data_IF_800895125979
#
_entry.id   IF_800895125979
#
_cell.length_a   1.000
_cell.length_b   1.000
_cell.length_c   1.000
_cell.angle_alpha   90.00
_cell.angle_beta   90.00
_cell.angle_gamma   90.00
#
_symmetry.space_group_name_H-M   'P 1'
#
loop_
_entity.id
_entity.type
_entity.pdbx_description
1 polymer ?
#
# COMPACT_ATOMS: atom_id res chain seq x y z
N UNK A 1 -24.19 -25.75 19.77
CA UNK A 1 -23.35 -25.67 19.70
C UNK A 1 -23.10 -23.74 19.27
N UNK A 2 -22.20 -22.74 20.03
CA UNK A 2 -22.46 -21.40 19.82
C UNK A 2 -21.67 -21.46 18.93
N UNK A 3 -21.29 -21.23 17.91
CA UNK A 3 -20.12 -20.89 16.62
C UNK A 3 -19.62 -19.44 17.09
N UNK A 4 -18.87 -18.96 18.21
CA UNK A 4 -18.27 -17.84 18.09
C UNK A 4 -17.41 -17.51 17.43
N UNK A 5 -18.57 -17.45 15.89
CA UNK A 5 -17.79 -16.50 15.22
C UNK A 5 -17.59 -15.26 15.59
N UNK A 6 -16.28 -14.59 14.94
CA UNK A 6 -16.09 -13.15 15.25
C UNK A 6 -16.88 -12.17 14.50
N UNK A 7 -17.75 -11.25 15.03
CA UNK A 7 -18.71 -10.11 14.30
C UNK A 7 -17.78 -9.21 13.69
N UNK A 8 -18.66 -9.08 12.35
CA UNK A 8 -17.99 -8.00 11.03
C UNK A 8 -16.91 -7.29 11.84
N UNK A 9 -17.34 -6.36 12.98
CA UNK A 9 -16.46 -5.42 13.81
C UNK A 9 -15.32 -6.04 13.99
N UNK A 10 -15.32 -7.06 14.72
CA UNK A 10 -14.08 -7.84 15.76
C UNK A 10 -13.30 -8.40 14.32
N UNK A 11 -13.93 -8.97 13.25
CA UNK A 11 -13.17 -9.30 12.44
C UNK A 11 -12.00 -8.54 11.84
N UNK A 12 -12.71 -7.26 11.40
CA UNK A 12 -11.96 -6.11 10.68
C UNK A 12 -11.04 -5.71 11.55
N UNK A 13 -10.99 -5.29 12.74
CA UNK A 13 -10.20 -5.16 13.76
C UNK A 13 -8.57 -5.78 13.85
N UNK A 14 -9.34 -7.23 13.72
CA UNK A 14 -8.28 -8.46 14.08
C UNK A 14 -7.55 -8.73 12.94
N UNK A 15 -8.34 -8.73 11.95
CA UNK A 15 -7.62 -8.67 10.65
C UNK A 15 -6.76 -7.60 10.13
N UNK A 16 -7.22 -6.57 10.23
CA UNK A 16 -6.29 -5.38 10.03
C UNK A 16 -5.22 -5.34 10.78
N UNK A 17 -5.13 -5.72 11.83
CA UNK A 17 -3.76 -5.60 13.43
C UNK A 17 -2.98 -6.56 12.95
N UNK A 18 -3.68 -7.94 12.95
CA UNK A 18 -2.89 -8.82 12.21
C UNK A 18 -1.57 -8.68 11.20
N UNK A 19 -2.13 -8.33 10.19
CA UNK A 19 -1.48 -7.50 8.95
C UNK A 19 -0.67 -6.73 9.34
N UNK A 20 -1.04 -5.62 10.28
CA UNK A 20 0.05 -4.86 11.00
C UNK A 20 1.05 -5.23 11.16
N UNK A 21 0.68 -6.28 12.06
CA UNK A 21 1.77 -7.00 13.07
C UNK A 21 2.40 -7.64 12.06
N UNK A 22 2.05 -8.32 11.19
CA UNK A 22 2.88 -9.41 10.07
C UNK A 22 4.40 -8.29 9.21
N UNK A 23 3.40 -7.36 8.75
CA UNK A 23 4.21 -6.25 7.84
C UNK A 23 4.99 -5.65 8.63
N UNK A 24 4.88 -4.66 9.79
CA UNK A 24 5.81 -4.16 10.99
C UNK A 24 7.13 -5.05 10.40
N UNK A 25 6.73 -6.38 11.53
CA UNK A 25 7.77 -7.17 11.54
C UNK A 25 8.88 -7.90 10.38
N UNK A 26 8.01 -7.75 9.22
CA UNK A 26 8.74 -7.89 7.90
C UNK A 26 9.43 -7.17 7.40
N UNK A 27 8.88 -5.96 7.15
CA UNK A 27 9.95 -4.70 7.36
C UNK A 27 11.36 -4.41 8.30
N UNK A 28 10.97 -4.54 9.40
CA UNK A 28 11.96 -4.29 10.41
C UNK A 28 13.00 -5.11 10.11
N UNK A 29 12.65 -7.02 10.26
CA UNK A 29 13.43 -8.04 9.61
C UNK A 29 14.36 -7.69 8.40
N UNK A 30 14.15 -7.04 7.34
CA UNK A 30 15.08 -6.83 6.06
C UNK A 30 15.01 -5.40 5.70
N UNK A 31 14.50 -4.44 6.04
CA UNK A 31 15.13 -3.16 6.28
C UNK A 31 15.77 -2.81 7.32
N UNK A 32 17.01 -3.28 7.26
CA UNK A 32 17.28 -3.13 8.30
C UNK A 32 18.76 -1.78 7.81
N UNK A 33 19.76 -1.09 8.93
CA UNK A 33 20.32 -0.22 8.34
C UNK A 33 21.39 -1.35 7.72
N UNK A 34 22.34 -2.23 8.14
CA UNK A 34 22.75 -3.23 7.61
C UNK A 34 22.55 -3.77 6.26
N UNK A 35 21.16 -3.44 5.67
CA UNK A 35 20.69 -3.89 4.71
C UNK A 35 20.80 -2.93 3.83
N UNK A 36 20.53 -1.20 4.25
CA UNK A 36 21.16 0.04 3.17
C UNK A 36 22.54 0.46 3.41
N UNK A 37 23.08 0.20 4.54
CA UNK A 37 24.43 0.32 4.35
C UNK A 37 25.36 -0.69 2.99
N UNK A 38 24.87 -1.91 2.89
CA UNK A 38 25.28 -2.78 2.23
C UNK A 38 24.50 -2.27 0.42
N UNK A 39 23.70 -1.57 0.51
CA UNK A 39 23.45 -1.08 -1.10
C UNK A 39 24.31 0.22 -1.49
N UNK A 40 25.33 0.24 -0.32
CA UNK A 40 26.30 1.96 -0.44
C UNK A 40 25.60 3.29 0.04
N UNK A 41 24.97 3.06 1.18
CA UNK A 41 24.86 4.13 2.04
C UNK A 41 23.28 4.73 1.81
N UNK A 42 23.06 6.03 2.26
CA UNK A 42 21.63 6.87 2.46
C UNK A 42 21.38 7.26 0.52
N UNK A 43 22.59 8.18 -0.24
CA UNK A 43 22.62 8.23 -1.28
C UNK A 43 22.15 6.88 -2.50
N UNK A 44 22.73 6.04 -2.06
CA UNK A 44 22.96 4.76 -2.60
C UNK A 44 21.51 4.04 -2.58
N UNK A 45 20.93 4.22 -1.28
CA UNK A 45 19.56 3.21 -0.83
C UNK A 45 18.66 4.53 -1.33
N UNK A 46 18.60 5.59 -1.89
CA UNK A 46 17.48 6.70 -2.09
C UNK A 46 17.34 6.51 -3.84
N UNK A 47 18.39 6.39 -4.42
CA UNK A 47 18.67 6.06 -5.48
C UNK A 47 18.17 5.14 -6.50
N UNK A 48 18.73 4.12 -5.69
CA UNK A 48 17.79 2.35 -5.81
C UNK A 48 16.26 2.93 -5.53
N UNK A 49 15.26 3.34 -4.97
CA UNK A 49 14.47 3.18 -4.08
C UNK A 49 13.57 4.43 -5.02
N UNK A 50 13.83 5.24 -4.81
CA UNK A 50 12.77 6.08 -5.29
C UNK A 50 11.82 6.11 -6.42
N UNK A 51 12.86 6.66 -7.54
CA UNK A 51 12.38 6.30 -9.18
C UNK A 51 10.91 5.31 -8.74
N UNK A 52 11.71 3.61 -8.43
CA UNK A 52 10.59 2.34 -8.28
C UNK A 52 9.25 3.07 -7.18
N UNK A 53 9.82 3.77 -6.89
CA UNK A 53 8.66 4.10 -5.39
C UNK A 53 7.52 4.68 -6.40
N UNK A 54 8.22 5.95 -6.55
CA UNK A 54 6.94 6.60 -7.70
C UNK A 54 6.34 5.90 -8.48
N UNK A 55 6.51 5.07 -9.14
CA UNK A 55 5.44 3.94 -10.02
C UNK A 55 4.95 3.30 -9.59
N UNK A 56 5.24 2.61 -8.09
CA UNK A 56 4.17 2.07 -7.19
C UNK A 56 3.04 3.07 -7.19
N UNK A 57 3.05 4.42 -5.89
CA UNK A 57 2.47 4.84 -5.74
C UNK A 57 1.41 5.18 -6.85
N UNK A 58 1.64 5.56 -7.89
CA UNK A 58 1.00 5.71 -9.50
C UNK A 58 0.13 4.70 -9.63
N UNK A 59 0.63 3.71 -9.96
CA UNK A 59 0.44 2.20 -10.56
C UNK A 59 -0.56 1.45 -9.80
N UNK A 60 -0.14 1.19 -8.36
CA UNK A 60 -0.04 0.36 -7.27
C UNK A 60 -0.97 0.96 -6.59
N UNK A 61 -0.97 2.22 -6.34
CA UNK A 61 -2.06 3.31 -5.30
C UNK A 61 -3.35 3.53 -6.35
N UNK A 62 -3.11 4.03 -7.61
CA UNK A 62 -4.61 4.41 -7.76
C UNK A 62 -4.98 3.29 -8.57
N UNK A 63 -5.22 2.14 -9.10
CA UNK A 63 -6.12 1.60 -9.40
C UNK A 63 -6.75 0.43 -8.78
N UNK A 64 -6.54 0.27 -7.40
CA UNK A 64 -7.04 -0.32 -6.81
C UNK A 64 -8.53 1.00 -6.12
N UNK A 65 -8.44 1.81 -5.62
CA UNK A 65 -9.68 2.31 -5.53
C UNK A 65 -10.26 2.49 -6.67
N UNK A 66 -9.58 3.41 -7.63
CA UNK A 66 -10.52 3.50 -8.79
C UNK A 66 -11.46 2.29 -9.37
N UNK A 67 -11.16 0.79 -9.32
CA UNK A 67 -11.75 -0.24 -9.22
C UNK A 67 -12.79 -0.52 -8.49
N UNK A 68 -12.65 -0.67 -7.01
CA UNK A 68 -13.73 -0.31 -5.82
C UNK A 68 -14.03 0.66 -6.45
N UNK A 69 -14.25 1.90 -6.75
CA UNK A 69 -15.41 2.66 -7.35
C UNK A 69 -16.20 2.06 -7.93
N UNK A 70 -15.97 1.64 -8.97
CA UNK A 70 -16.16 0.70 -9.73
C UNK A 70 -17.84 -0.31 -9.50
N UNK A 71 -16.95 -1.29 -8.60
CA UNK A 71 -17.92 -2.20 -8.02
C UNK A 71 -18.93 -1.75 -6.83
N UNK A 72 -18.44 -0.67 -5.84
CA UNK A 72 -19.07 0.14 -5.33
C UNK A 72 -20.61 0.66 -6.15
N UNK A 73 -20.33 1.37 -7.33
CA UNK A 73 -21.59 1.61 -8.02
C UNK A 73 -22.44 0.32 -9.05
N UNK A 74 -21.60 -0.57 -8.98
CA UNK A 74 -22.31 -1.75 -9.69
C UNK A 74 -23.00 -2.61 -8.76
N UNK A 75 -22.56 -2.31 -7.39
CA UNK A 75 -23.39 -3.15 -6.24
C UNK A 75 -23.81 -2.83 -5.19
N UNK A 76 -23.32 -1.23 -4.85
CA UNK A 76 -23.15 -0.82 -3.19
C UNK A 76 -24.54 0.25 -3.63
N UNK A 77 -24.72 1.55 -2.98
CA UNK A 77 -25.44 2.63 -3.02
C UNK A 77 -24.87 3.92 -3.01
N UNK A 78 -23.73 4.36 -4.07
CA UNK A 78 -22.88 5.23 -4.29
C UNK A 78 -23.16 6.39 -3.68
N UNK A 79 -24.66 7.05 -3.52
CA UNK A 79 -25.29 8.37 -4.03
C UNK A 79 -25.96 8.54 -2.32
N UNK A 80 -26.26 7.21 -1.49
CA UNK A 80 -26.65 7.81 -0.20
C UNK A 80 -25.82 6.78 0.87
N UNK A 81 -25.50 5.56 0.76
CA UNK A 81 -25.57 4.57 2.33
C UNK A 81 -23.64 4.98 1.72
N UNK A 82 -23.29 4.83 0.47
CA UNK A 82 -21.88 4.84 0.13
C UNK A 82 -21.44 5.75 0.06
N UNK A 83 -21.19 6.76 0.10
CA UNK A 83 -21.15 8.48 -0.50
C UNK A 83 -19.89 8.46 0.11
N UNK A 84 -19.76 8.53 1.11
CA UNK A 84 -18.11 8.87 2.21
C UNK A 84 -17.30 7.24 1.65
N UNK A 85 -16.98 6.55 1.25
CA UNK A 85 -16.34 5.75 0.34
C UNK A 85 -16.12 6.68 -1.32
N UNK A 86 -16.96 6.78 -1.70
CA UNK A 86 -16.48 7.26 -2.73
C UNK A 86 -15.66 8.41 -2.75
N UNK A 87 -15.96 9.81 -2.08
CA UNK A 87 -15.31 10.47 -1.32
C UNK A 87 -13.74 10.14 -0.61
N UNK A 88 -13.76 9.12 -0.13
CA UNK A 88 -12.56 9.06 0.55
C UNK A 88 -11.76 7.37 -0.52
N UNK A 89 -12.18 7.08 -1.63
CA UNK A 89 -11.31 6.77 -2.71
C UNK A 89 -10.89 7.64 -3.77
N UNK A 90 -11.62 8.69 -3.46
CA UNK A 90 -11.02 9.77 -4.47
C UNK A 90 -10.02 10.49 -3.78
N UNK A 91 -10.19 10.59 -2.40
CA UNK A 91 -8.94 11.19 -1.67
C UNK A 91 -7.76 10.49 -1.71
N UNK A 92 -8.08 9.30 -1.23
CA UNK A 92 -6.65 8.17 -1.72
C UNK A 92 -6.06 8.45 -3.33
N UNK A 93 -6.65 8.26 -4.27
CA UNK A 93 -6.44 8.45 -5.47
C UNK A 93 -5.25 9.98 -5.36
N UNK A 94 -6.10 11.08 -4.61
CA UNK A 94 -5.14 12.06 -5.19
C UNK A 94 -4.07 12.47 -4.02
N UNK A 95 -4.18 11.51 -3.14
CA UNK A 95 -2.72 11.04 -2.36
C UNK A 95 -1.76 10.45 -3.01
N UNK A 96 -1.85 9.55 -3.71
CA UNK A 96 -1.33 8.27 -4.42
C UNK A 96 -0.54 9.11 -5.86
N UNK A 97 -1.51 9.81 -6.59
CA UNK A 97 -0.57 10.75 -7.17
C UNK A 97 0.18 12.15 -6.92
N UNK A 98 -0.03 12.43 -5.36
CA UNK A 98 0.69 13.09 -4.80
C UNK A 98 2.23 12.27 -4.33
N UNK A 99 2.09 11.33 -3.92
CA UNK A 99 3.10 10.20 -3.37
C UNK A 99 4.14 9.68 -4.34
N UNK A 100 3.64 9.72 -5.95
CA UNK A 100 4.33 9.69 -6.88
C UNK A 100 5.36 10.86 -7.19
N UNK A 101 4.38 12.11 -7.33
CA UNK A 101 5.29 12.75 -7.88
C UNK A 101 6.49 13.38 -6.68
N UNK A 102 6.06 13.36 -5.75
CA UNK A 102 7.20 13.33 -4.34
C UNK A 102 8.35 12.50 -4.31
N UNK A 103 7.98 10.97 -4.80
CA UNK A 103 9.05 10.28 -5.02
C UNK A 103 9.85 10.59 -6.19
N UNK A 104 9.44 10.73 -7.59
CA UNK A 104 9.54 11.78 -8.79
C UNK A 104 10.69 13.02 -8.34
N UNK A 105 10.34 13.55 -7.75
CA UNK A 105 10.79 15.32 -6.83
C UNK A 105 12.13 14.56 -6.35
N UNK A 106 12.04 13.56 -5.34
CA UNK A 106 13.18 12.97 -4.74
C UNK A 106 14.13 12.12 -5.64
N UNK A 107 13.79 11.57 -6.10
CA UNK A 107 14.72 10.67 -7.44
C UNK A 107 15.42 11.30 -8.25
N UNK A 108 14.65 13.17 -8.72
CA UNK A 108 15.32 13.76 -9.33
C UNK A 108 16.45 14.20 -8.30
N UNK A 109 16.12 14.97 -7.15
CA UNK A 109 17.68 15.46 -6.16
C UNK A 109 18.47 14.55 -6.14
N UNK A 110 18.16 13.25 -6.32
CA UNK A 110 19.59 12.15 -5.55
C UNK A 110 20.44 12.16 -7.00
N UNK A 111 19.34 12.44 -8.30
CA UNK A 111 20.20 12.47 -9.51
C UNK A 111 20.06 11.03 -10.50
N UNK A 112 19.06 10.91 -9.89
CA UNK A 112 18.05 9.43 -11.24
C UNK A 112 17.00 10.63 -11.45
N UNK A 113 17.06 10.53 -12.54
CA UNK A 113 15.46 10.80 -13.62
C UNK A 113 14.57 9.89 -13.41
N UNK A 114 13.17 10.92 -13.30
CA UNK A 114 11.72 9.99 -13.11
C UNK A 114 10.75 10.97 -13.53
N UNK A 115 11.23 10.92 -14.80
CA UNK A 115 9.65 11.21 -15.79
C UNK A 115 8.72 10.28 -15.83
N UNK A 116 7.48 10.88 -14.93
CA UNK A 116 6.89 9.64 -15.23
C UNK A 116 6.33 9.24 -16.79
N UNK A 117 6.06 10.06 -17.66
CA UNK A 117 5.87 10.30 -18.99
C UNK A 117 6.74 9.51 -19.76
N UNK A 118 8.03 9.54 -19.37
CA UNK A 118 9.28 9.11 -20.18
C UNK A 118 9.46 7.42 -19.53
N UNK A 119 9.75 7.32 -18.52
CA UNK A 119 10.20 6.13 -17.28
C UNK A 119 9.15 5.12 -17.84
N UNK A 120 10.43 4.02 -17.85
CA UNK A 120 10.19 2.67 -18.15
C UNK A 120 10.58 2.61 -16.99
N UNK A 121 9.92 1.09 -16.27
CA UNK A 121 10.72 0.44 -15.27
C UNK A 121 11.30 -0.68 -16.10
N UNK A 122 12.66 -0.59 -15.23
CA UNK A 122 13.02 -1.82 -15.80
C UNK A 122 12.53 -2.94 -15.51
N UNK A 123 11.71 -2.96 -14.73
CA UNK A 123 10.59 -4.38 -14.53
C UNK A 123 8.70 -4.06 -14.60
N UNK A 124 8.84 -2.96 -16.15
CA UNK A 124 7.65 -2.46 -16.50
C UNK A 124 6.34 -3.71 -16.40
N UNK A 125 6.56 -5.03 -17.15
CA UNK A 125 5.72 -6.03 -17.14
C UNK A 125 5.45 -6.72 -15.82
N UNK A 126 6.58 -7.07 -15.04
CA UNK A 126 6.37 -7.36 -13.69
C UNK A 126 5.60 -6.17 -12.73
N UNK A 127 5.41 -5.52 -12.76
CA UNK A 127 4.57 -4.36 -12.18
C UNK A 127 3.32 -4.24 -12.59
N UNK A 128 3.52 -4.09 -13.92
CA UNK A 128 1.92 -4.33 -14.49
C UNK A 128 0.85 -5.99 -13.89
N UNK A 129 2.40 -7.33 -14.48
CA UNK A 129 1.42 -8.16 -13.80
C UNK A 129 0.67 -8.45 -12.17
N UNK A 130 1.87 -7.41 -11.49
CA UNK A 130 1.49 -6.83 -9.50
C UNK A 130 0.38 -6.63 -9.48
N UNK A 131 -0.42 -5.37 -10.65
CA UNK A 131 -1.38 -4.43 -10.68
C UNK A 131 -2.26 -5.46 -10.84
N UNK A 132 -2.36 -6.36 -11.84
CA UNK A 132 -3.18 -6.65 -12.11
C UNK A 132 -3.62 -7.83 -11.18
N UNK A 133 -2.98 -8.60 -10.21
CA UNK A 133 -3.28 -9.21 -9.08
C UNK A 133 -3.98 -8.10 -7.92
N UNK A 134 -3.56 -7.09 -8.20
CA UNK A 134 -4.20 -5.97 -7.01
C UNK A 134 -5.20 -5.37 -7.49
N UNK A 135 -6.12 -6.19 -8.41
CA UNK A 135 -7.67 -5.76 -9.11
C UNK A 135 -8.15 -7.03 -9.49
N UNK A 136 -7.78 -8.17 -9.29
CA UNK A 136 -8.36 -9.04 -10.02
C UNK A 136 -9.81 -9.69 -9.46
N UNK A 137 -9.96 -9.01 -8.39
CA UNK A 137 -10.77 -9.41 -6.90
C UNK A 137 -12.24 -8.94 -8.04
N UNK A 138 -13.42 -9.48 -7.98
CA UNK A 138 -14.96 -9.19 -8.40
C UNK A 138 -15.20 -8.25 -7.02
N UNK A 139 -14.90 -8.19 -6.02
CA UNK A 139 -15.81 -7.20 -4.85
C UNK A 139 -14.70 -5.98 -4.18
N UNK A 140 -15.35 -5.02 -3.71
CA UNK A 140 -14.26 -4.12 -3.52
C UNK A 140 -13.73 -4.01 -1.99
N UNK A 141 -14.54 -5.04 -0.90
CA UNK A 141 -13.78 -5.94 0.24
C UNK A 141 -12.70 -6.51 -0.24
N UNK A 142 -12.48 -7.49 -1.15
CA UNK A 142 -11.46 -8.41 -1.60
C UNK A 142 -10.42 -7.30 -2.13
N UNK A 143 -10.37 -6.57 -2.76
CA UNK A 143 -9.36 -5.59 -2.82
C UNK A 143 -9.39 -4.81 -1.39
N UNK A 144 -9.91 -4.19 -0.84
CA UNK A 144 -9.82 -3.79 0.23
C UNK A 144 -8.97 -4.71 1.23
N UNK A 145 -9.50 -5.90 1.50
CA UNK A 145 -8.12 -6.96 2.44
C UNK A 145 -6.86 -7.57 1.83
N UNK A 146 -7.04 -7.40 0.74
CA UNK A 146 -5.74 -7.42 -0.18
C UNK A 146 -5.05 -5.68 -0.60
N UNK A 147 -5.05 -4.85 -0.22
CA UNK A 147 -4.38 -3.73 0.16
C UNK A 147 -4.91 -3.09 1.17
N UNK A 148 -5.61 -2.50 0.93
CA UNK A 148 -5.35 -1.11 2.53
C UNK A 148 -5.67 -1.69 3.39
N UNK A 149 -6.27 -2.70 3.87
CA UNK A 149 -6.08 -3.48 5.36
C UNK A 149 -4.55 -4.39 5.14
N UNK A 150 -4.04 -4.43 4.83
CA UNK A 150 -3.19 -5.40 4.36
C UNK A 150 -1.52 -5.02 4.33
N UNK A 151 -1.31 -4.42 2.55
CA UNK A 151 -0.07 -4.42 2.23
C UNK A 151 0.23 -2.72 2.12
N UNK A 152 -0.79 -2.13 2.04
CA UNK A 152 -0.63 -0.43 2.24
C UNK A 152 0.69 -0.31 3.37
N UNK A 153 0.42 -1.33 4.28
CA UNK A 153 1.02 -1.05 5.66
C UNK A 153 2.30 -1.34 5.40
N UNK A 154 3.00 -2.24 4.11
CA UNK A 154 4.20 -1.97 4.20
C UNK A 154 5.03 -1.30 3.70
N UNK A 155 3.72 -0.48 2.72
CA UNK A 155 4.71 1.06 1.59
C UNK A 155 4.57 1.93 2.81
N UNK A 156 3.58 2.38 3.78
CA UNK A 156 3.86 3.10 4.79
C UNK A 156 5.00 2.89 5.61
N UNK A 157 5.32 1.88 6.10
CA UNK A 157 6.43 0.93 7.32
C UNK A 157 7.54 1.33 6.22
N UNK A 158 7.65 0.60 5.08
CA UNK A 158 9.01 1.03 4.18
C UNK A 158 9.46 2.27 3.98
N UNK A 159 8.58 3.16 3.65
CA UNK A 159 8.29 4.54 3.83
C UNK A 159 9.36 5.25 5.00
N UNK A 160 8.94 4.86 6.04
CA UNK A 160 9.10 4.98 7.49
C UNK A 160 10.46 4.82 7.82
N UNK A 161 10.67 3.47 7.16
CA UNK A 161 11.95 3.13 7.79
C UNK A 161 13.14 3.75 6.64
N UNK A 162 12.84 4.17 5.57
CA UNK A 162 13.49 4.86 4.63
C UNK A 162 14.07 6.58 5.61
N UNK A 163 13.01 6.53 6.07
CA UNK A 163 12.99 7.97 6.43
C UNK A 163 14.02 8.15 7.72
N UNK A 164 14.27 7.21 8.48
CA UNK A 164 14.71 7.08 9.56
C UNK A 164 16.19 6.77 9.41
N UNK A 165 16.54 5.59 8.47
CA UNK A 165 17.72 5.94 8.23
C UNK A 165 18.59 6.86 7.40
N UNK A 166 17.79 7.50 6.75
CA UNK A 166 18.51 8.96 5.90
C UNK A 166 18.17 10.00 6.87
N UNK A 167 17.31 10.23 8.52
CA UNK A 167 16.98 11.37 8.99
C UNK A 167 18.51 12.23 9.66
N UNK A 168 19.38 11.57 9.90
CA UNK A 168 20.66 12.49 10.05
C UNK A 168 20.93 12.96 9.32
N UNK A 169 21.31 12.41 7.75
CA UNK A 169 22.29 12.92 6.96
C UNK A 169 21.38 13.94 5.74
N UNK A 170 20.27 13.50 5.82
CA UNK A 170 19.04 14.31 5.09
C UNK A 170 17.99 14.51 5.30
N UNK A 171 17.56 15.35 6.75
CA UNK A 171 16.33 15.55 7.27
C UNK A 171 15.36 15.91 6.69
N UNK A 172 15.36 16.89 5.58
CA UNK A 172 14.38 17.37 5.09
C UNK A 172 13.81 16.31 3.63
N UNK A 173 14.36 15.56 3.55
CA UNK A 173 13.84 14.17 2.63
C UNK A 173 13.65 13.21 3.77
N UNK A 174 13.90 12.85 4.72
CA UNK A 174 13.19 12.55 5.95
C UNK A 174 11.70 12.66 6.18
N UNK A 175 11.79 14.14 6.53
CA UNK A 175 10.46 14.55 6.94
C UNK A 175 9.52 14.33 6.01
N UNK A 176 9.80 14.61 4.50
CA UNK A 176 8.91 14.20 3.33
C UNK A 176 8.79 13.16 3.06
N UNK A 177 9.37 11.76 3.87
CA UNK A 177 9.15 10.49 3.83
C UNK A 177 8.25 10.25 4.55
N UNK A 178 8.27 11.21 5.92
CA UNK A 178 7.30 11.01 7.17
C UNK A 178 5.69 12.02 6.70
N UNK A 179 5.84 12.51 5.78
CA UNK A 179 4.61 13.18 5.87
C UNK A 179 4.11 12.35 4.82
N UNK A 180 4.29 11.86 3.76
CA UNK A 180 4.11 10.47 3.41
C UNK A 180 3.26 9.79 3.70
N UNK A 181 3.94 8.81 4.98
CA UNK A 181 3.46 8.35 5.36
C UNK A 181 2.33 8.30 6.48
N UNK A 182 2.31 9.69 6.74
CA UNK A 182 1.55 10.07 7.37
C UNK A 182 0.08 10.22 7.02
N UNK A 183 -0.58 9.62 5.25
CA UNK A 183 -1.92 10.06 4.13
C UNK A 183 -2.23 8.22 4.54
N UNK A 184 -1.39 7.47 4.92
CA UNK A 184 -1.69 5.74 4.99
C UNK A 184 -2.31 5.50 6.31
N UNK A 185 -2.82 6.68 6.91
CA UNK A 185 -3.49 6.50 8.08
C UNK A 185 -5.34 6.29 7.56
N UNK A 186 -5.90 7.10 6.76
CA UNK A 186 -7.04 7.36 6.06
C UNK A 186 -7.19 6.64 4.99
N UNK A 187 -6.25 6.10 4.32
CA UNK A 187 -6.68 5.08 3.21
C UNK A 187 -6.65 3.46 3.88
N UNK A 188 -6.51 2.97 5.06
CA UNK A 188 -6.69 2.18 6.02
C UNK A 188 -7.60 2.09 6.32
N UNK A 189 -8.43 3.51 7.11
CA UNK A 189 -9.59 3.48 7.19
C UNK A 189 -10.93 3.17 6.39
N UNK A 190 -10.91 3.79 5.34
CA UNK A 190 -11.25 3.79 4.00
C UNK A 190 -11.19 1.86 3.70
N UNK A 191 -10.58 1.79 3.64
CA UNK A 191 -10.68 -0.27 3.40
C UNK A 191 -11.21 -0.78 4.21
N UNK A 192 -11.40 -0.50 5.74
CA UNK A 192 -11.93 -0.86 7.14
C UNK A 192 -13.67 -0.66 7.19
N UNK A 193 -13.82 0.71 6.35
CA UNK A 193 -15.24 0.86 5.90
C UNK A 193 -15.85 -0.30 4.86
N UNK A 194 -15.01 -0.09 4.07
CA UNK A 194 -15.63 -1.10 2.75
C UNK A 194 -15.85 -2.14 2.96
N UNK A 195 -14.81 -2.87 3.91
CA UNK A 195 -15.54 -4.31 4.81
C UNK A 195 -16.42 -4.17 5.57
N UNK A 196 -16.55 -3.61 6.13
CA UNK A 196 -18.05 -3.04 6.90
C UNK A 196 -19.10 -3.53 6.59
N UNK A 197 -18.66 -2.46 5.28
CA UNK A 197 -20.28 -2.56 4.29
C UNK A 197 -20.61 -3.46 3.35
N UNK A 198 -19.64 -4.11 2.74
CA UNK A 198 -19.45 -5.07 1.72
C UNK A 198 -19.39 -6.43 1.91
N UNK A 199 -18.24 -7.20 3.09
CA UNK A 199 -18.07 -8.52 3.49
C UNK A 199 -19.35 -8.98 4.54
N UNK A 200 -19.87 -10.27 4.19
CA UNK A 200 -20.57 -10.92 5.42
C UNK A 200 -19.55 -11.97 6.03
N UNK A 201 -19.71 -12.91 6.70
CA UNK A 201 -18.66 -14.19 7.54
C UNK A 201 -18.40 -15.14 6.03
N UNK A 202 -19.09 -15.45 5.47
CA UNK A 202 -18.97 -16.18 4.26
C UNK A 202 -17.77 -15.37 3.59
N UNK A 203 -17.07 -14.40 3.16
CA UNK A 203 -16.06 -13.81 2.62
C UNK A 203 -14.86 -13.67 3.50
N UNK A 204 -14.58 -13.92 5.17
CA UNK A 204 -13.84 -14.19 5.83
C UNK A 204 -12.67 -15.01 5.92
N UNK A 205 -12.78 -16.07 5.31
CA UNK A 205 -12.00 -17.38 4.85
C UNK A 205 -11.09 -16.44 3.47
N UNK A 206 -12.00 -16.41 2.71
CA UNK A 206 -11.52 -15.61 1.21
C UNK A 206 -10.73 -14.44 1.69
N UNK A 207 -10.55 -13.68 2.38
CA UNK A 207 -10.54 -12.20 2.41
C UNK A 207 -8.81 -12.71 3.51
N UNK A 208 -8.55 -13.36 3.80
CA UNK A 208 -7.26 -14.02 4.60
C UNK A 208 -6.26 -14.67 3.44
N UNK A 209 -7.09 -15.37 2.74
CA UNK A 209 -6.24 -16.20 1.41
C UNK A 209 -5.84 -15.10 0.44
N UNK A 210 -6.92 -13.86 -0.02
CA UNK A 210 -6.08 -12.67 -0.49
C UNK A 210 -4.97 -11.91 0.27
N UNK A 211 -4.89 -11.53 1.63
CA UNK A 211 -4.05 -10.95 2.37
C UNK A 211 -2.63 -11.82 2.29
N UNK A 212 -2.93 -12.55 2.57
CA UNK A 212 -1.56 -14.08 2.70
C UNK A 212 -0.72 -14.26 1.32
N UNK A 213 -1.72 -14.59 0.38
CA UNK A 213 -1.32 -14.46 -1.01
C UNK A 213 -0.20 -13.26 -1.07
N UNK A 214 -0.61 -11.93 -0.81
CA UNK A 214 -0.53 -10.37 -1.26
C UNK A 214 0.79 -10.72 0.15
N UNK A 215 1.12 -10.59 1.23
CA UNK A 215 1.80 -10.75 2.60
C UNK A 215 3.08 -11.77 1.78
N UNK A 216 3.17 -12.93 1.93
CA UNK A 216 4.04 -13.65 0.79
C UNK A 216 4.46 -13.45 -0.15
N UNK A 217 3.93 -12.37 -1.48
CA UNK A 217 4.47 -12.01 -2.43
C UNK A 217 5.18 -10.74 -2.12
N UNK A 218 4.58 -10.05 -0.95
CA UNK A 218 5.75 -8.80 -0.64
C UNK A 218 6.89 -9.59 -0.02
N UNK A 219 6.44 -10.40 1.19
CA UNK A 219 8.23 -10.72 1.21
C UNK A 219 9.05 -11.65 0.93
N UNK A 220 8.45 -11.89 -0.32
CA UNK A 220 9.41 -12.65 -1.17
C UNK A 220 11.02 -11.30 -2.37
N UNK A 221 9.44 -10.07 -2.34
CA UNK A 221 10.39 -9.44 -2.19
C UNK A 221 11.72 -8.70 -1.45
N UNK A 222 10.98 -8.82 -0.12
CA UNK A 222 11.84 -8.56 1.20
C UNK A 222 13.21 -9.58 0.80
N UNK A 223 12.93 -10.68 0.85
CA UNK A 223 14.14 -11.67 1.33
C UNK A 223 15.03 -11.87 0.03
N UNK A 224 14.49 -11.09 -1.78
CA UNK A 224 15.53 -11.32 -2.17
C UNK A 224 15.86 -9.25 -2.51
N UNK A 225 15.60 -8.89 -1.38
CA UNK A 225 16.59 -7.93 -0.96
C UNK A 225 17.96 -8.01 -0.44
#
# INVERSE_FOLDING_TARGET
MSSDLPTLASFVNDFTEEYRIKMENAVEKYFTDEYFDSLGGPLAMMQKQFASQAWREFYIGCLPPARQMTQIYEIGDPYDRDRDLIVGLGEQIRDEVKHAKIYANLSEQVGVPCDLATWTADNYDRLVAKCRLATEWEKPQYIAAGFQVSTEIVAAETSRRMGEYVENDYPEIAKTLFDVTSDEGDHIHCGRLIVKRFATEDDFDFMHEIAEKKYNAALRILESL
#
